data_IF_447662607054
#
_entry.id   IF_447662607054
#
_cell.length_a   1.000
_cell.length_b   1.000
_cell.length_c   1.000
_cell.angle_alpha   90.00
_cell.angle_beta   90.00
_cell.angle_gamma   90.00
#
_symmetry.space_group_name_H-M   'P 1'
#
loop_
_entity.id
_entity.type
_entity.pdbx_description
1 polymer ?
#
# COMPACT_ATOMS: atom_id res chain seq x y z
N UNK A 1 -17.75 29.01 84.15
CA UNK A 1 -17.05 29.25 83.39
C UNK A 1 -17.26 30.08 82.24
N UNK A 2 -17.59 31.39 81.64
CA UNK A 2 -17.79 31.60 80.24
C UNK A 2 -16.45 31.80 79.66
N UNK A 3 -16.45 30.94 78.60
CA UNK A 3 -15.36 30.46 78.22
C UNK A 3 -15.12 31.48 76.82
N UNK A 4 -15.91 32.44 76.72
CA UNK A 4 -15.58 33.60 75.71
C UNK A 4 -14.93 34.98 76.58
N UNK A 5 -15.08 35.00 77.79
CA UNK A 5 -14.28 35.90 78.50
C UNK A 5 -12.92 35.19 78.48
N UNK A 6 -12.51 34.08 78.79
CA UNK A 6 -11.18 33.16 78.65
C UNK A 6 -10.17 33.75 77.92
N UNK A 7 -10.90 33.22 77.14
CA UNK A 7 -10.81 33.57 75.65
C UNK A 7 -9.25 34.79 75.39
N UNK A 8 -10.60 35.74 75.58
CA UNK A 8 -10.60 37.28 75.59
C UNK A 8 -9.20 38.16 76.50
N UNK A 9 -9.28 37.93 77.81
CA UNK A 9 -8.64 37.70 79.07
C UNK A 9 -7.30 37.20 78.29
N UNK A 10 -6.94 35.80 77.92
CA UNK A 10 -5.81 35.23 77.30
C UNK A 10 -4.68 35.98 76.32
N UNK A 11 -5.90 36.17 75.19
CA UNK A 11 -5.36 37.67 74.03
C UNK A 11 -5.02 38.49 74.28
N UNK A 12 -5.45 39.10 75.32
CA UNK A 12 -4.97 40.35 76.20
C UNK A 12 -3.72 40.25 76.61
N UNK A 13 -3.53 39.01 77.50
CA UNK A 13 -2.28 38.82 78.28
C UNK A 13 -1.44 38.69 77.37
N UNK A 14 -1.34 37.75 76.53
CA UNK A 14 -0.28 37.88 75.38
C UNK A 14 0.23 38.92 74.55
N UNK A 15 -0.89 39.91 74.54
CA UNK A 15 -0.15 41.01 73.76
C UNK A 15 0.38 42.29 74.87
N UNK A 16 -0.23 42.14 76.33
CA UNK A 16 0.27 42.58 76.99
C UNK A 16 1.66 41.99 77.50
N UNK A 17 2.20 40.97 77.10
CA UNK A 17 3.19 40.33 77.20
C UNK A 17 4.49 40.93 76.21
N UNK A 18 3.76 41.66 74.82
CA UNK A 18 4.51 41.88 74.15
C UNK A 18 4.38 41.01 72.61
N UNK A 19 3.58 40.13 72.61
CA UNK A 19 3.15 38.98 71.81
C UNK A 19 2.66 39.70 70.50
N UNK A 20 3.63 39.54 69.54
CA UNK A 20 2.83 40.13 68.21
C UNK A 20 2.27 39.01 66.88
N UNK A 21 1.35 39.07 66.35
CA UNK A 21 0.69 37.98 65.50
C UNK A 21 1.52 38.71 64.03
N UNK A 22 2.34 37.88 63.49
CA UNK A 22 2.69 37.83 62.42
C UNK A 22 1.61 37.01 61.50
N UNK A 23 1.10 37.49 60.47
CA UNK A 23 0.45 37.25 59.27
C UNK A 23 1.06 36.93 58.09
N UNK A 24 1.32 35.47 58.19
CA UNK A 24 2.14 35.18 56.82
C UNK A 24 1.35 35.42 54.87
N UNK A 25 1.61 36.08 54.36
CA UNK A 25 1.38 36.13 52.66
C UNK A 25 1.35 34.94 52.21
N UNK A 26 0.30 34.60 51.93
CA UNK A 26 0.10 32.83 51.18
C UNK A 26 1.36 32.93 50.11
N UNK A 27 1.29 31.64 49.39
CA UNK A 27 2.72 31.39 48.42
C UNK A 27 1.97 32.09 47.27
N UNK A 28 2.96 32.67 46.14
CA UNK A 28 2.25 32.70 44.86
C UNK A 28 3.15 31.42 43.70
N UNK A 29 2.51 30.44 43.03
CA UNK A 29 3.18 29.40 42.58
C UNK A 29 4.05 30.26 41.19
N UNK A 30 4.69 29.87 40.45
CA UNK A 30 5.44 30.00 39.82
C UNK A 30 5.04 27.98 39.04
N UNK A 31 4.99 28.71 37.42
CA UNK A 31 5.23 27.00 36.84
C UNK A 31 6.61 26.90 36.68
N UNK A 32 6.58 25.28 36.64
CA UNK A 32 8.22 25.02 36.30
C UNK A 32 8.89 24.92 35.34
N UNK A 33 10.03 25.14 34.94
CA UNK A 33 10.88 25.17 33.73
C UNK A 33 10.78 24.02 32.65
N UNK A 34 10.77 24.16 31.83
CA UNK A 34 10.51 23.21 30.87
C UNK A 34 11.66 22.51 30.90
N UNK A 35 12.03 21.47 30.42
CA UNK A 35 12.76 20.32 30.57
C UNK A 35 13.75 20.29 29.55
N UNK A 36 15.20 20.88 29.05
CA UNK A 36 16.58 20.66 28.37
C UNK A 36 17.02 19.02 28.10
N UNK A 37 16.38 19.08 26.88
CA UNK A 37 17.38 17.30 26.54
C UNK A 37 18.84 18.32 25.78
N UNK A 38 19.29 17.18 26.09
CA UNK A 38 20.63 17.09 25.74
C UNK A 38 21.06 17.29 24.38
N UNK A 39 21.91 18.40 23.72
CA UNK A 39 22.09 17.94 21.98
C UNK A 39 22.53 17.16 21.14
N UNK A 40 21.93 16.27 20.85
CA UNK A 40 22.46 14.75 20.09
C UNK A 40 23.70 14.89 19.68
N UNK A 41 24.73 14.50 20.47
CA UNK A 41 26.28 14.13 19.99
C UNK A 41 26.57 13.57 18.87
N UNK A 42 27.71 14.40 18.15
CA UNK A 42 27.94 14.25 16.97
C UNK A 42 28.67 12.83 16.92
N UNK A 43 28.61 12.21 15.94
CA UNK A 43 29.43 10.76 16.03
C UNK A 43 30.20 10.80 15.69
N UNK A 44 31.49 9.84 16.13
CA UNK A 44 33.06 9.93 15.80
C UNK A 44 32.88 8.97 14.85
N UNK A 45 33.28 9.98 13.86
CA UNK A 45 33.91 9.75 12.15
C UNK A 45 34.94 7.94 12.95
N UNK A 46 34.44 6.63 12.20
CA UNK A 46 35.34 5.73 12.22
C UNK A 46 36.49 5.86 11.63
N UNK A 47 37.62 5.19 11.95
CA UNK A 47 38.68 5.38 11.26
C UNK A 47 38.27 4.56 9.83
N UNK A 48 39.21 5.09 8.90
CA UNK A 48 38.71 4.24 7.27
C UNK A 48 39.67 2.97 7.48
N UNK A 49 39.47 2.08 8.13
CA UNK A 49 39.99 0.97 8.02
C UNK A 49 39.65 0.62 6.48
N UNK A 50 40.44 -0.03 6.09
CA UNK A 50 40.08 -0.93 4.35
C UNK A 50 39.55 -1.93 4.73
N UNK A 51 38.54 -1.75 4.72
CA UNK A 51 37.71 -3.03 4.91
C UNK A 51 38.26 -4.49 3.86
N UNK A 52 39.50 -5.57 4.49
CA UNK A 52 39.12 -6.19 3.30
C UNK A 52 37.75 -7.00 3.04
N UNK A 53 37.40 -7.39 1.91
CA UNK A 53 36.24 -7.40 1.79
C UNK A 53 35.90 -9.19 2.45
N UNK A 54 34.64 -8.90 3.23
CA UNK A 54 33.98 -9.65 4.33
C UNK A 54 34.24 -10.58 3.50
N UNK A 55 34.45 -12.02 4.16
CA UNK A 55 34.25 -13.65 3.67
C UNK A 55 32.94 -13.61 2.99
N UNK A 56 31.83 -13.16 3.37
CA UNK A 56 30.26 -13.35 2.88
C UNK A 56 30.28 -12.76 1.91
N UNK A 57 31.00 -11.60 1.25
CA UNK A 57 30.81 -10.96 -0.30
C UNK A 57 31.62 -11.41 -0.79
N UNK A 58 32.78 -11.93 -0.49
CA UNK A 58 33.39 -12.93 -1.98
C UNK A 58 32.75 -13.85 -1.79
N UNK A 59 31.91 -14.93 -0.93
CA UNK A 59 31.31 -16.03 -1.17
C UNK A 59 29.92 -15.72 -2.13
N UNK A 60 29.56 -14.12 -2.02
CA UNK A 60 28.28 -14.03 -2.77
C UNK A 60 28.22 -13.41 -3.79
N UNK A 61 29.62 -12.75 -4.17
CA UNK A 61 30.26 -12.70 -5.51
C UNK A 61 30.54 -13.85 -6.07
N UNK A 62 31.58 -14.93 -5.60
CA UNK A 62 31.38 -16.23 -6.39
C UNK A 62 30.10 -17.07 -6.91
N UNK A 63 29.47 -16.62 -5.62
CA UNK A 63 28.09 -17.89 -6.56
C UNK A 63 27.03 -16.68 -7.32
N UNK A 64 27.07 -15.47 -7.14
CA UNK A 64 26.69 -14.41 -8.55
C UNK A 64 27.06 -14.62 -9.86
N UNK A 65 28.89 -14.79 -9.68
CA UNK A 65 29.60 -15.53 -11.15
C UNK A 65 28.98 -16.40 -11.67
N UNK A 66 28.93 -17.77 -10.80
CA UNK A 66 28.27 -19.04 -11.31
C UNK A 66 26.88 -18.90 -11.85
N UNK A 67 25.96 -17.78 -11.46
CA UNK A 67 24.45 -17.80 -11.36
C UNK A 67 24.33 -17.14 -12.73
N UNK A 68 25.62 -16.14 -13.25
CA UNK A 68 25.81 -14.97 -14.19
C UNK A 68 25.88 -16.32 -15.63
N UNK A 69 27.27 -17.02 -15.32
CA UNK A 69 27.16 -17.93 -16.05
C UNK A 69 26.43 -18.79 -16.54
N UNK A 70 25.16 -19.37 -15.38
CA UNK A 70 24.47 -20.06 -16.08
C UNK A 70 22.97 -19.18 -16.58
N UNK A 71 22.92 -18.20 -16.30
CA UNK A 71 21.84 -17.47 -16.85
C UNK A 71 21.67 -17.36 -17.98
N UNK A 72 23.11 -17.05 -18.57
CA UNK A 72 23.60 -17.28 -20.32
C UNK A 72 22.97 -18.28 -20.73
N UNK A 73 22.74 -19.47 -20.79
CA UNK A 73 22.36 -20.72 -21.40
C UNK A 73 20.93 -21.25 -20.78
N UNK A 74 20.47 -21.14 -19.60
CA UNK A 74 19.56 -21.43 -18.98
C UNK A 74 18.80 -20.42 -18.30
N UNK A 75 17.65 -20.85 -18.60
CA UNK A 75 16.03 -20.05 -17.44
C UNK A 75 16.37 -20.30 -16.01
N UNK A 76 15.53 -19.30 -15.46
CA UNK A 76 15.60 -19.11 -13.90
C UNK A 76 15.36 -20.33 -13.07
N UNK A 77 14.20 -20.99 -13.98
CA UNK A 77 13.49 -21.62 -13.03
C UNK A 77 14.40 -23.33 -13.24
N UNK A 78 14.85 -23.62 -14.24
CA UNK A 78 16.24 -24.46 -14.57
C UNK A 78 17.57 -24.18 -13.18
N UNK A 79 17.99 -23.02 -13.55
CA UNK A 79 18.75 -22.96 -12.79
C UNK A 79 18.66 -22.48 -11.08
N UNK A 80 17.20 -22.48 -10.93
CA UNK A 80 16.79 -22.88 -9.32
C UNK A 80 16.64 -24.48 -9.27
N UNK A 81 16.30 -25.27 -10.00
CA UNK A 81 16.51 -26.74 -9.39
C UNK A 81 17.56 -27.09 -9.51
N UNK A 82 18.30 -26.42 -10.03
CA UNK A 82 20.28 -27.47 -10.55
C UNK A 82 20.86 -26.86 -8.65
N UNK A 83 20.36 -25.76 -8.66
CA UNK A 83 20.93 -24.99 -7.41
C UNK A 83 20.53 -25.71 -6.24
N UNK A 84 18.80 -25.82 -6.33
CA UNK A 84 17.94 -25.60 -5.23
C UNK A 84 17.67 -24.61 -4.48
N UNK A 85 17.54 -23.28 -5.41
CA UNK A 85 17.30 -22.42 -4.76
C UNK A 85 15.92 -21.57 -5.06
N UNK A 86 15.35 -20.71 -4.38
CA UNK A 86 14.27 -19.81 -4.77
C UNK A 86 14.44 -18.84 -5.98
N UNK A 87 13.26 -18.95 -6.98
CA UNK A 87 13.63 -18.06 -7.74
C UNK A 87 13.94 -16.85 -7.78
N UNK A 88 13.05 -16.20 -6.54
CA UNK A 88 13.33 -14.82 -5.65
C UNK A 88 14.58 -14.74 -5.48
N UNK A 89 15.18 -15.26 -4.83
CA UNK A 89 16.39 -15.25 -4.65
C UNK A 89 17.62 -15.12 -5.80
N UNK A 90 17.60 -15.42 -6.88
CA UNK A 90 17.86 -15.71 -8.13
C UNK A 90 17.70 -14.57 -8.87
N UNK A 91 16.26 -13.64 -8.55
CA UNK A 91 16.04 -12.26 -9.63
C UNK A 91 16.70 -11.67 -8.64
N UNK A 92 16.96 -11.77 -7.18
CA UNK A 92 17.67 -10.70 -6.25
C UNK A 92 18.83 -10.95 -6.78
N UNK A 93 19.61 -11.82 -6.92
CA UNK A 93 21.13 -12.05 -7.76
C UNK A 93 21.16 -11.13 -9.25
N UNK A 94 19.91 -11.59 -9.79
CA UNK A 94 20.18 -10.99 -11.18
C UNK A 94 19.66 -9.29 -11.21
N UNK A 95 19.31 -8.82 -10.01
CA UNK A 95 19.13 -7.28 -10.22
C UNK A 95 20.55 -6.33 -9.13
N UNK A 96 21.36 -7.25 -8.87
CA UNK A 96 22.32 -6.58 -8.03
C UNK A 96 23.16 -6.61 -8.75
N UNK A 97 23.60 -7.60 -9.99
CA UNK A 97 24.50 -8.26 -10.84
C UNK A 97 24.30 -7.65 -12.21
N UNK A 98 23.05 -7.31 -12.24
CA UNK A 98 22.64 -6.69 -13.82
C UNK A 98 22.74 -7.10 -14.90
N UNK A 99 22.43 -8.69 -14.66
CA UNK A 99 22.13 -9.56 -15.63
C UNK A 99 20.88 -10.30 -15.97
N UNK A 100 20.61 -11.01 -16.34
CA UNK A 100 19.25 -11.05 -17.36
C UNK A 100 19.15 -12.79 -17.60
N UNK A 101 18.69 -13.61 -17.02
CA UNK A 101 18.60 -15.21 -17.17
C UNK A 101 17.69 -15.20 -18.97
N UNK A 102 18.05 -16.61 -19.42
CA UNK A 102 17.29 -16.69 -20.90
C UNK A 102 15.99 -16.87 -20.55
N UNK A 103 14.88 -16.33 -21.56
CA UNK A 103 13.47 -16.19 -21.31
C UNK A 103 13.42 -17.50 -22.07
N UNK A 104 12.38 -18.53 -22.11
CA UNK A 104 11.82 -19.74 -22.78
C UNK A 104 11.17 -18.99 -23.81
N UNK A 105 11.23 -19.66 -24.59
CA UNK A 105 10.10 -19.01 -26.23
C UNK A 105 8.72 -19.03 -25.59
N UNK A 106 8.26 -17.79 -25.83
CA UNK A 106 6.80 -17.77 -25.84
C UNK A 106 5.77 -18.08 -26.40
N UNK A 107 4.97 -19.57 -25.59
CA UNK A 107 4.31 -20.43 -26.97
C UNK A 107 3.30 -19.60 -27.39
N UNK A 108 3.08 -19.50 -28.71
CA UNK A 108 2.34 -18.84 -29.43
C UNK A 108 0.65 -18.72 -28.96
N UNK A 109 0.76 -17.38 -28.77
CA UNK A 109 -1.28 -17.68 -28.44
C UNK A 109 -1.95 -18.58 -29.14
N UNK A 110 -2.83 -19.23 -29.30
CA UNK A 110 -3.26 -20.12 -29.86
C UNK A 110 -4.32 -18.86 -31.15
N UNK A 111 -3.86 -18.75 -32.38
CA UNK A 111 -4.68 -17.83 -33.20
C UNK A 111 -6.10 -18.14 -33.48
N UNK A 112 -7.09 -17.43 -33.19
CA UNK A 112 -8.36 -17.64 -32.91
C UNK A 112 -9.02 -17.38 -34.26
N UNK A 113 -9.27 -18.37 -35.00
CA UNK A 113 -10.19 -18.60 -36.69
C UNK A 113 -11.21 -17.45 -36.92
N UNK A 114 -10.51 -16.33 -37.71
CA UNK A 114 -11.16 -14.98 -38.22
C UNK A 114 -12.90 -15.84 -38.62
N UNK A 115 -13.18 -16.76 -39.42
CA UNK A 115 -14.03 -17.96 -39.42
C UNK A 115 -14.99 -17.79 -38.41
N UNK A 116 -14.25 -18.48 -37.48
CA UNK A 116 -14.98 -18.93 -36.15
C UNK A 116 -15.75 -17.67 -35.84
N UNK A 117 -14.57 -16.50 -35.59
CA UNK A 117 -15.56 -15.52 -34.58
C UNK A 117 -16.34 -14.74 -35.42
N UNK A 118 -16.42 -14.63 -36.46
CA UNK A 118 -17.50 -14.51 -37.63
C UNK A 118 -18.64 -15.00 -37.27
N UNK A 119 -19.09 -16.11 -37.58
CA UNK A 119 -20.26 -16.78 -36.69
C UNK A 119 -20.59 -16.42 -35.48
N UNK A 120 -19.80 -16.53 -34.52
CA UNK A 120 -19.80 -16.17 -33.24
C UNK A 120 -20.64 -15.14 -33.15
N UNK A 121 -20.23 -14.06 -34.03
CA UNK A 121 -20.58 -12.42 -33.97
C UNK A 121 -21.58 -12.43 -34.59
N UNK A 122 -22.26 -13.42 -35.71
CA UNK A 122 -23.73 -13.34 -36.36
C UNK A 122 -23.92 -13.59 -35.09
N UNK A 123 -24.59 -15.12 -34.34
CA UNK A 123 -25.34 -15.29 -33.63
C UNK A 123 -25.38 -14.10 -32.69
N UNK A 124 -24.56 -13.50 -31.86
CA UNK A 124 -24.55 -12.47 -31.09
C UNK A 124 -25.09 -11.38 -31.51
N UNK A 125 -25.00 -10.92 -32.47
CA UNK A 125 -25.95 -10.20 -33.60
C UNK A 125 -27.17 -10.56 -33.36
N UNK A 126 -27.81 -11.15 -33.86
CA UNK A 126 -29.58 -12.30 -33.54
C UNK A 126 -29.70 -11.88 -32.06
N UNK A 127 -29.33 -12.43 -31.22
CA UNK A 127 -29.19 -12.11 -29.58
C UNK A 127 -29.62 -11.07 -29.01
N UNK A 128 -29.08 -9.59 -29.65
CA UNK A 128 -28.83 -8.35 -29.79
C UNK A 128 -30.17 -7.68 -29.94
N UNK A 129 -30.52 -8.29 -31.45
CA UNK A 129 -31.69 -7.30 -32.00
C UNK A 129 -32.95 -8.24 -30.90
N UNK A 130 -33.31 -9.44 -31.26
CA UNK A 130 -33.93 -9.62 -30.19
C UNK A 130 -34.25 -9.02 -28.64
N UNK A 131 -33.54 -8.67 -27.74
CA UNK A 131 -33.29 -8.28 -26.75
C UNK A 131 -33.48 -6.76 -27.00
N UNK A 132 -32.83 -6.14 -28.26
CA UNK A 132 -33.46 -4.61 -28.71
C UNK A 132 -35.12 -4.92 -28.89
N UNK A 133 -35.27 -5.88 -29.67
CA UNK A 133 -36.45 -5.57 -29.47
C UNK A 133 -38.14 -5.88 -28.49
N UNK A 134 -37.51 -6.33 -27.32
CA UNK A 134 -38.12 -6.56 -26.29
C UNK A 134 -37.75 -5.51 -25.49
N UNK A 135 -37.22 -4.08 -25.72
CA UNK A 135 -37.00 -3.13 -25.18
C UNK A 135 -35.85 -2.71 -24.27
N UNK A 136 -35.05 -3.85 -24.40
CA UNK A 136 -34.03 -4.13 -23.26
C UNK A 136 -32.64 -2.53 -23.35
N UNK A 137 -32.33 -1.86 -22.32
CA UNK A 137 -30.97 -1.26 -22.68
C UNK A 137 -29.70 -2.02 -22.83
N UNK A 138 -28.73 -1.00 -23.32
CA UNK A 138 -27.53 -1.35 -23.96
C UNK A 138 -26.90 -2.46 -22.76
N UNK A 139 -27.27 -1.95 -21.34
CA UNK A 139 -26.55 -2.09 -20.03
C UNK A 139 -26.90 -3.62 -19.96
N UNK A 140 -28.27 -3.95 -20.00
CA UNK A 140 -29.08 -5.10 -19.48
C UNK A 140 -28.48 -6.13 -20.47
N UNK A 141 -28.96 -5.87 -21.76
CA UNK A 141 -28.23 -6.62 -23.10
C UNK A 141 -27.36 -7.44 -23.00
N UNK A 142 -25.82 -6.87 -22.29
CA UNK A 142 -24.28 -6.91 -22.03
C UNK A 142 -24.24 -7.90 -20.57
N UNK A 143 -24.72 -7.30 -19.56
CA UNK A 143 -25.11 -8.35 -18.54
C UNK A 143 -26.25 -9.80 -18.81
N UNK A 144 -27.16 -10.14 -19.77
CA UNK A 144 -27.62 -11.33 -20.00
C UNK A 144 -27.11 -12.16 -20.82
N UNK A 145 -26.27 -11.26 -22.04
CA UNK A 145 -25.52 -12.47 -22.57
C UNK A 145 -24.01 -12.52 -21.89
N UNK A 146 -23.46 -12.06 -20.74
CA UNK A 146 -22.56 -11.89 -20.22
C UNK A 146 -20.85 -11.82 -20.97
N UNK A 147 -21.30 -10.40 -21.85
CA UNK A 147 -20.15 -9.91 -23.02
C UNK A 147 -19.78 -8.68 -22.23
N UNK A 148 -18.74 -8.56 -22.37
CA UNK A 148 -18.05 -6.91 -22.08
C UNK A 148 -18.10 -5.77 -23.23
N UNK A 149 -18.46 -4.56 -22.97
CA UNK A 149 -19.06 -3.78 -23.29
C UNK A 149 -18.08 -3.79 -25.05
N UNK A 150 -16.83 -3.64 -25.01
CA UNK A 150 -15.86 -3.76 -26.48
C UNK A 150 -16.17 -4.41 -27.28
N UNK A 151 -16.86 -5.71 -26.77
CA UNK A 151 -16.87 -6.71 -28.06
C UNK A 151 -18.56 -6.11 -28.55
N UNK A 152 -19.30 -5.78 -27.36
CA UNK A 152 -20.67 -5.59 -27.83
C UNK A 152 -20.69 -4.00 -29.11
N UNK A 153 -19.94 -3.26 -28.89
CA UNK A 153 -19.47 -1.64 -29.58
C UNK A 153 -18.92 -2.11 -30.74
N UNK A 154 -18.43 -3.62 -31.05
CA UNK A 154 -17.27 -4.26 -31.98
C UNK A 154 -18.82 -4.90 -33.12
N UNK A 155 -19.73 -5.43 -32.21
CA UNK A 155 -21.14 -6.17 -33.28
C UNK A 155 -21.32 -4.86 -33.52
N UNK A 156 -22.04 -3.80 -32.85
CA UNK A 156 -23.12 -3.13 -33.34
C UNK A 156 -22.57 -2.14 -34.06
N UNK A 157 -21.12 -1.96 -34.42
CA UNK A 157 -20.70 -1.14 -35.30
C UNK A 157 -20.38 -2.45 -37.11
N UNK A 158 -19.96 -3.78 -37.03
CA UNK A 158 -20.23 -4.57 -37.68
C UNK A 158 -21.35 -4.72 -38.27
N UNK A 159 -22.70 -4.82 -37.55
CA UNK A 159 -23.99 -5.03 -37.80
C UNK A 159 -25.13 -3.65 -38.15
N UNK A 160 -24.50 -2.32 -37.89
CA UNK A 160 -25.29 -1.80 -37.99
C UNK A 160 -26.24 -1.83 -36.99
N UNK A 161 -26.25 -2.18 -35.95
CA UNK A 161 -27.44 -2.16 -34.80
C UNK A 161 -26.82 -0.74 -33.45
N UNK A 162 -28.67 -0.25 -34.00
CA UNK A 162 -28.65 0.59 -33.06
C UNK A 162 -29.15 0.46 -31.93
N UNK A 163 -28.89 1.33 -30.70
CA UNK A 163 -30.11 0.86 -29.64
C UNK A 163 -30.69 2.58 -29.39
N UNK A 164 -32.23 2.59 -28.77
CA UNK A 164 -32.85 3.99 -28.59
C UNK A 164 -31.80 4.62 -27.66
N UNK A 165 -31.36 5.73 -28.07
CA UNK A 165 -30.91 6.70 -26.62
C UNK A 165 -31.55 6.58 -25.25
N UNK A 166 -30.85 6.05 -24.31
CA UNK A 166 -31.52 5.67 -23.31
C UNK A 166 -31.06 7.31 -22.80
N UNK A 167 -32.34 7.73 -22.46
CA UNK A 167 -32.33 9.75 -21.80
C UNK A 167 -31.99 9.25 -20.82
N UNK A 168 -30.78 10.22 -20.35
CA UNK A 168 -30.20 10.64 -19.29
C UNK A 168 -31.05 11.03 -18.10
N UNK A 169 -31.68 10.16 -17.36
CA UNK A 169 -32.58 10.70 -16.46
C UNK A 169 -33.89 9.58 -15.57
N UNK A 170 -33.87 8.29 -15.88
CA UNK A 170 -34.41 6.78 -15.27
C UNK A 170 -33.59 5.93 -14.78
N UNK A 171 -33.70 5.91 -13.84
CA UNK A 171 -33.31 4.64 -13.03
C UNK A 171 -31.91 4.10 -13.60
N UNK A 172 -30.60 4.15 -12.48
CA UNK A 172 -29.68 3.26 -12.21
C UNK A 172 -30.05 1.43 -12.78
N UNK A 173 -29.15 0.91 -13.49
CA UNK A 173 -29.29 -0.36 -13.56
C UNK A 173 -29.70 -1.06 -12.09
N UNK A 174 -30.56 -1.30 -11.28
CA UNK A 174 -30.77 -2.60 -10.82
C UNK A 174 -30.37 -3.81 -11.29
N UNK A 175 -29.46 -4.53 -10.43
CA UNK A 175 -29.04 -6.12 -10.38
C UNK A 175 -29.64 -7.24 -10.69
#
# INVERSE_FOLDING_TARGET
MNPSIDLEAAKAAFFASGGQLVVLEGFTYRPLPERKHPKPKQKRAKPAEHKAVSQHKSRARARAEKVAELAKTMTCGEVAKLLGETKSALWGVAAREGFKFASPPRQPKPVKDPVAQEKADRDLADQIIALRDCGMSRCRATAKLGIGNRKLERILVAFGINFPLQRHGGSACQE
#
